data_IF_048491495283
#
_entry.id   IF_048491495283
#
_cell.length_a   1.000
_cell.length_b   1.000
_cell.length_c   1.000
_cell.angle_alpha   90.00
_cell.angle_beta   90.00
_cell.angle_gamma   90.00
#
_symmetry.space_group_name_H-M   'P 1'
#
loop_
_entity.id
_entity.type
_entity.pdbx_description
1 polymer ?
#
# COMPACT_ATOMS: atom_id res chain seq x y z
N UNK A 1 19.25 17.55 -14.57
CA UNK A 1 17.59 17.42 -13.33
C UNK A 1 16.54 17.91 -14.89
N UNK A 2 16.16 17.15 -15.77
CA UNK A 2 15.38 17.66 -17.00
C UNK A 2 13.86 16.88 -16.84
N UNK A 3 13.22 17.47 -17.28
CA UNK A 3 11.70 16.93 -16.95
C UNK A 3 11.22 15.80 -17.73
N UNK A 4 10.62 14.74 -17.28
CA UNK A 4 9.72 13.77 -18.37
C UNK A 4 8.87 14.46 -18.93
N UNK A 5 8.64 13.58 -20.32
CA UNK A 5 7.54 13.88 -21.17
C UNK A 5 8.12 14.87 -22.44
N UNK A 6 8.57 14.37 -23.18
CA UNK A 6 8.85 15.16 -24.40
C UNK A 6 8.42 14.14 -25.78
N UNK A 7 7.28 14.23 -25.62
CA UNK A 7 6.36 13.32 -26.52
C UNK A 7 5.17 14.09 -26.84
N UNK A 8 5.40 15.46 -28.18
CA UNK A 8 4.78 15.87 -28.08
C UNK A 8 3.79 15.06 -29.08
N UNK A 9 2.56 15.83 -29.09
CA UNK A 9 1.28 15.38 -30.11
C UNK A 9 0.48 14.46 -30.51
N UNK A 10 0.15 13.35 -29.36
CA UNK A 10 -1.00 12.11 -30.04
C UNK A 10 -2.64 12.95 -29.77
N UNK A 11 -2.91 13.40 -28.82
CA UNK A 11 -3.89 14.15 -28.59
C UNK A 11 -3.46 15.98 -27.52
N UNK A 12 -3.68 17.25 -28.61
CA UNK A 12 -3.50 18.21 -27.82
C UNK A 12 -4.28 19.18 -26.90
N UNK A 13 -5.39 18.41 -26.99
CA UNK A 13 -6.60 18.81 -26.04
C UNK A 13 -6.33 18.29 -24.34
N UNK A 14 -5.21 17.42 -24.04
CA UNK A 14 -5.24 16.90 -23.11
C UNK A 14 -3.66 17.17 -22.10
N UNK A 15 -4.13 18.77 -21.49
CA UNK A 15 -2.77 18.50 -21.00
C UNK A 15 -2.46 18.02 -19.63
N UNK A 16 -1.08 16.94 -20.04
CA UNK A 16 -0.55 16.23 -19.40
C UNK A 16 0.61 16.90 -18.12
N UNK A 17 0.74 18.34 -18.12
CA UNK A 17 2.08 19.13 -17.87
C UNK A 17 1.55 19.53 -16.40
N UNK A 18 0.00 20.21 -16.67
CA UNK A 18 -0.72 20.59 -15.44
C UNK A 18 -1.50 19.87 -14.60
N UNK A 19 -2.09 19.08 -15.26
CA UNK A 19 -2.89 17.29 -14.71
C UNK A 19 -2.06 15.99 -15.29
N UNK A 20 -0.99 15.55 -14.06
CA UNK A 20 -0.61 14.42 -14.77
C UNK A 20 -1.49 13.20 -14.50
N UNK A 21 -1.64 12.15 -15.33
CA UNK A 21 -2.28 10.65 -15.17
C UNK A 21 -1.97 10.77 -13.43
N UNK A 22 -3.20 10.15 -12.86
CA UNK A 22 -3.32 9.48 -11.38
C UNK A 22 -1.88 8.46 -11.04
N UNK A 23 -1.17 8.66 -10.36
CA UNK A 23 -0.14 7.72 -10.23
C UNK A 23 -0.43 6.87 -8.69
N UNK A 24 -0.80 5.33 -9.08
CA UNK A 24 -0.37 4.52 -7.78
C UNK A 24 0.51 4.58 -7.23
N UNK A 25 -0.23 4.72 -5.74
CA UNK A 25 1.49 4.77 -4.81
C UNK A 25 2.06 3.65 -4.82
N UNK A 26 3.43 3.88 -4.81
CA UNK A 26 4.54 2.29 -4.76
C UNK A 26 4.62 1.45 -3.88
N UNK A 27 4.26 1.96 -2.25
CA UNK A 27 3.86 1.42 -1.21
C UNK A 27 2.56 1.50 -0.54
N UNK A 28 2.02 0.75 -0.41
CA UNK A 28 0.94 1.03 0.94
C UNK A 28 1.38 1.55 1.97
N UNK A 29 0.72 2.30 2.43
CA UNK A 29 1.17 2.97 3.75
C UNK A 29 1.06 1.40 4.93
N UNK A 30 1.92 2.06 5.41
CA UNK A 30 2.56 1.14 7.31
C UNK A 30 1.62 1.15 7.70
N UNK A 31 1.04 -0.06 8.03
CA UNK A 31 -0.15 -0.57 8.96
C UNK A 31 0.53 -1.79 10.29
N UNK A 32 0.15 -1.18 11.60
CA UNK A 32 1.09 -1.56 12.49
C UNK A 32 0.56 -2.82 13.36
N UNK A 33 -1.01 -3.07 13.26
CA UNK A 33 -1.61 -4.08 13.26
C UNK A 33 -2.46 -4.63 12.21
N UNK A 34 -3.27 -5.65 11.85
CA UNK A 34 -4.16 -5.88 10.95
C UNK A 34 -5.46 -4.81 10.18
N UNK A 35 -5.62 -4.23 11.02
CA UNK A 35 -6.55 -3.39 10.84
C UNK A 35 -6.24 -1.96 11.00
N UNK A 36 -4.93 -1.51 12.43
CA UNK A 36 -4.88 -0.06 12.50
C UNK A 36 -3.20 0.38 11.97
N UNK A 37 -4.36 1.42 11.40
CA UNK A 37 -2.86 2.29 10.43
C UNK A 37 -2.19 3.23 11.48
N UNK A 38 -0.75 2.99 10.85
CA UNK A 38 0.01 3.60 11.75
C UNK A 38 -0.10 5.33 11.82
N UNK A 39 -1.31 5.88 11.07
CA UNK A 39 -2.09 7.48 10.76
C UNK A 39 -2.82 7.48 12.48
N UNK A 40 -3.33 6.90 12.54
CA UNK A 40 -3.97 6.56 14.04
C UNK A 40 -2.66 6.70 15.16
N UNK A 41 -1.35 5.91 15.13
CA UNK A 41 -0.59 6.57 15.96
C UNK A 41 0.05 7.91 16.28
N UNK A 42 0.78 7.90 15.10
CA UNK A 42 0.75 9.51 14.62
C UNK A 42 -0.07 10.80 15.71
N UNK A 43 -1.42 10.36 15.40
CA UNK A 43 -2.25 11.12 16.40
C UNK A 43 -1.36 11.19 18.13
N UNK A 44 -1.70 10.42 18.46
CA UNK A 44 -1.27 9.90 19.66
C UNK A 44 0.41 10.23 20.27
N UNK A 45 1.22 10.74 19.41
CA UNK A 45 2.49 10.39 19.57
C UNK A 45 3.06 12.33 19.87
N UNK A 46 1.85 13.10 20.00
CA UNK A 46 1.93 14.10 19.94
C UNK A 46 2.65 14.79 21.41
N UNK A 47 2.67 13.66 22.44
CA UNK A 47 3.10 13.55 23.79
C UNK A 47 3.93 12.33 23.76
N UNK A 48 5.26 12.20 23.91
CA UNK A 48 5.74 10.89 23.66
C UNK A 48 5.58 9.70 24.51
N UNK A 49 4.70 9.24 24.37
CA UNK A 49 4.35 8.28 25.05
C UNK A 49 3.87 6.57 23.93
N UNK A 50 5.10 6.01 23.32
CA UNK A 50 4.47 5.01 22.90
C UNK A 50 3.45 4.11 23.28
N UNK A 51 3.21 3.78 24.53
CA UNK A 51 2.19 3.43 25.23
C UNK A 51 1.00 3.96 25.07
N UNK A 52 0.76 5.16 24.68
CA UNK A 52 -0.58 5.71 24.75
C UNK A 52 -1.52 5.36 23.85
N UNK A 53 -1.44 5.06 22.51
CA UNK A 53 -2.32 4.00 21.66
C UNK A 53 -3.05 2.79 22.66
N UNK A 54 -1.97 2.13 23.21
CA UNK A 54 -2.05 0.76 23.23
C UNK A 54 -3.30 0.65 25.01
N UNK A 55 -2.52 1.98 25.79
CA UNK A 55 -3.73 2.12 26.77
C UNK A 55 -4.72 2.30 26.63
N UNK A 56 -5.04 3.50 25.49
CA UNK A 56 -6.50 3.67 25.05
C UNK A 56 -7.13 1.85 24.52
N UNK A 57 -7.17 0.85 23.57
CA UNK A 57 -7.44 0.78 22.97
C UNK A 57 -7.62 -0.39 24.39
N UNK A 58 -6.21 -0.90 25.44
CA UNK A 58 -7.20 -1.59 25.93
C UNK A 58 -7.83 -1.14 26.86
N UNK A 59 -8.17 0.20 27.31
CA UNK A 59 -8.86 1.15 28.33
C UNK A 59 -10.25 0.87 27.67
N UNK A 60 -10.38 0.93 26.45
CA UNK A 60 -11.64 0.68 25.40
C UNK A 60 -12.27 -0.84 25.36
N UNK A 61 -11.49 -1.98 25.30
CA UNK A 61 -11.81 -2.94 25.84
C UNK A 61 -11.94 -3.57 26.83
N UNK A 62 -11.36 -2.98 27.83
CA UNK A 62 -12.14 -3.68 29.74
C UNK A 62 -13.51 -2.43 29.78
N UNK A 63 -13.50 -1.38 29.13
CA UNK A 63 -14.72 -0.39 29.28
C UNK A 63 -15.80 -0.93 28.76
N UNK A 64 -15.66 -1.46 27.41
CA UNK A 64 -16.70 -2.87 26.64
C UNK A 64 -16.89 -4.14 26.99
N UNK A 65 -16.05 -5.04 27.99
CA UNK A 65 -16.66 -5.70 28.83
C UNK A 65 -17.57 -5.70 30.20
N UNK A 66 -16.68 -4.20 30.96
CA UNK A 66 -17.68 -3.65 31.49
C UNK A 66 -19.15 -3.52 31.82
N UNK A 67 -19.05 -2.62 30.51
CA UNK A 67 -20.69 -2.55 29.93
C UNK A 67 -21.44 -3.20 29.70
N UNK A 68 -20.90 -4.43 29.47
CA UNK A 68 -21.58 -5.64 28.88
C UNK A 68 -21.45 -5.42 27.23
N UNK A 69 -20.87 -4.43 26.41
CA UNK A 69 -21.24 -4.01 24.85
C UNK A 69 -20.16 -5.41 24.54
N UNK A 70 -19.71 -6.15 25.15
CA UNK A 70 -18.90 -7.38 24.34
C UNK A 70 -19.44 -8.31 25.30
N UNK A 71 -20.41 -9.03 25.34
CA UNK A 71 -20.55 -10.15 26.39
C UNK A 71 -20.21 -12.11 25.76
N UNK A 72 -19.65 -12.45 26.50
CA UNK A 72 -19.00 -13.37 26.02
C UNK A 72 -19.52 -14.93 26.35
N UNK A 73 -20.41 -15.21 25.07
CA UNK A 73 -21.19 -15.98 24.74
C UNK A 73 -20.94 -17.54 24.58
N UNK A 74 -21.50 -18.47 24.95
CA UNK A 74 -21.31 -19.47 24.59
C UNK A 74 -19.87 -20.05 23.27
N UNK A 75 -20.54 -19.09 22.11
CA UNK A 75 -19.48 -19.25 21.23
C UNK A 75 -17.96 -18.96 20.97
N UNK A 76 -17.71 -17.92 22.13
CA UNK A 76 -16.66 -16.94 22.29
C UNK A 76 -15.54 -17.44 21.75
N UNK A 77 -15.50 -18.44 22.08
CA UNK A 77 -14.48 -19.96 22.36
C UNK A 77 -14.42 -20.09 20.56
N UNK A 78 -14.91 -20.26 20.02
CA UNK A 78 -14.98 -20.88 18.38
C UNK A 78 -14.58 -19.62 17.49
N UNK A 79 -15.31 -18.90 17.53
CA UNK A 79 -14.86 -17.43 17.19
C UNK A 79 -13.22 -16.95 17.51
N UNK A 80 -12.54 -17.17 18.91
CA UNK A 80 -11.00 -17.07 19.25
C UNK A 80 -10.16 -17.69 18.31
N UNK A 81 -10.44 -19.39 18.23
CA UNK A 81 -10.01 -20.05 17.43
C UNK A 81 -9.62 -19.88 16.03
N UNK A 82 -11.00 -19.61 15.43
CA UNK A 82 -11.34 -19.19 13.96
C UNK A 82 -10.37 -17.72 13.94
N UNK A 83 -10.56 -16.74 14.74
CA UNK A 83 -9.37 -15.41 14.21
C UNK A 83 -8.04 -16.50 14.58
N UNK A 84 -7.23 -17.32 15.21
CA UNK A 84 -6.29 -17.60 15.17
C UNK A 84 -5.63 -18.18 14.17
N UNK A 85 -6.55 -19.07 13.44
CA UNK A 85 -6.72 -20.06 12.52
C UNK A 85 -6.50 -18.73 10.93
N UNK A 86 -7.47 -17.68 11.12
CA UNK A 86 -7.19 -16.90 9.95
C UNK A 86 -5.97 -16.54 9.79
N UNK A 87 -5.61 -15.49 11.01
CA UNK A 87 -4.11 -14.77 10.86
C UNK A 87 -3.18 -15.67 10.76
N UNK A 88 -2.86 -17.34 11.13
CA UNK A 88 -2.19 -18.27 10.87
C UNK A 88 -1.76 -17.80 9.17
N UNK A 89 -2.96 -18.33 8.69
CA UNK A 89 -3.13 -18.02 7.11
C UNK A 89 -2.78 -17.06 6.78
N UNK A 90 -3.24 -16.20 7.17
CA UNK A 90 -2.68 -14.97 6.45
C UNK A 90 -1.58 -15.07 6.47
N UNK A 91 -0.48 -15.30 7.66
CA UNK A 91 0.94 -14.98 7.98
C UNK A 91 1.67 -16.14 6.71
N UNK A 92 0.70 -17.51 6.52
CA UNK A 92 1.74 -18.47 5.52
C UNK A 92 1.57 -18.00 4.26
N UNK A 93 0.18 -17.50 3.74
CA UNK A 93 -0.15 -17.48 2.42
C UNK A 93 0.10 -16.40 1.99
N UNK A 94 0.41 -15.16 2.75
CA UNK A 94 0.77 -13.51 2.45
C UNK A 94 2.31 -13.55 1.73
N UNK A 95 2.89 -13.50 2.42
CA UNK A 95 4.39 -13.58 1.33
C UNK A 95 4.19 -14.35 0.07
N UNK A 96 3.58 -15.63 -0.10
CA UNK A 96 3.47 -16.31 -1.23
C UNK A 96 1.92 -15.33 -2.28
N UNK A 97 1.37 -14.83 -2.05
CA UNK A 97 0.56 -14.08 -2.84
C UNK A 97 1.15 -12.49 -3.13
N UNK A 98 1.52 -12.18 -1.89
CA UNK A 98 2.84 -10.69 -2.46
C UNK A 98 3.82 -10.79 -3.73
N UNK A 99 4.36 -11.89 -3.28
CA UNK A 99 5.50 -12.03 -4.23
C UNK A 99 5.02 -12.52 -5.73
N UNK A 100 3.52 -12.93 -5.96
CA UNK A 100 3.46 -13.29 -7.13
C UNK A 100 3.09 -12.27 -8.10
N UNK A 101 2.32 -11.69 -6.94
CA UNK A 101 1.82 -9.81 -7.54
C UNK A 101 2.80 -9.24 -8.07
N UNK A 102 3.84 -8.90 -7.33
CA UNK A 102 5.31 -8.34 -7.44
C UNK A 102 5.87 -8.94 -8.37
N UNK A 103 5.94 -10.10 -8.63
CA UNK A 103 6.24 -10.81 -10.27
C UNK A 103 6.01 -10.54 -11.19
N UNK A 104 4.81 -10.28 -11.51
CA UNK A 104 3.66 -9.91 -12.68
C UNK A 104 3.91 -8.28 -13.02
N UNK A 105 3.64 -7.59 -11.73
CA UNK A 105 3.92 -6.07 -11.90
C UNK A 105 5.44 -5.78 -12.42
N UNK A 106 6.51 -6.77 -12.00
CA UNK A 106 7.72 -6.05 -12.35
C UNK A 106 8.10 -6.81 -13.66
N UNK A 107 7.89 -8.00 -14.47
CA UNK A 107 7.40 -7.72 -15.82
C UNK A 107 6.82 -7.26 -16.74
N UNK A 108 5.78 -6.63 -16.37
CA UNK A 108 4.93 -5.68 -17.16
C UNK A 108 6.10 -3.57 -16.85
N UNK A 109 6.47 -3.71 -16.05
CA UNK A 109 7.22 -2.58 -15.61
C UNK A 109 8.93 -2.95 -16.53
N UNK A 110 9.18 -4.06 -16.69
CA UNK A 110 10.52 -4.47 -17.40
C UNK A 110 10.15 -4.20 -18.93
N UNK A 111 9.20 -4.72 -19.46
CA UNK A 111 8.50 -4.65 -20.93
C UNK A 111 8.60 -3.31 -21.25
N UNK A 112 7.67 -2.35 -20.34
CA UNK A 112 8.11 -1.04 -20.63
C UNK A 112 8.77 -0.47 -21.00
N UNK A 113 9.96 -0.48 -19.67
CA UNK A 113 11.14 -0.10 -19.93
C UNK A 113 11.76 -0.27 -20.83
N UNK A 114 12.33 -1.97 -21.48
CA UNK A 114 13.05 -1.90 -23.11
C UNK A 114 12.10 -1.60 -23.92
N UNK A 115 10.77 -1.17 -24.42
CA UNK A 115 10.25 -0.45 -25.11
C UNK A 115 10.84 1.19 -25.16
N UNK A 116 10.80 1.78 -24.20
CA UNK A 116 11.25 2.88 -24.19
C UNK A 116 12.66 3.15 -24.61
N UNK A 117 13.66 2.56 -23.93
CA UNK A 117 14.90 2.29 -24.01
C UNK A 117 15.34 2.34 -25.67
N UNK A 118 14.27 0.97 -26.29
CA UNK A 118 14.54 1.04 -28.11
C UNK A 118 13.95 2.29 -28.33
N UNK A 119 13.00 2.95 -27.83
CA UNK A 119 12.90 4.06 -28.66
C UNK A 119 13.54 4.94 -28.51
N UNK A 120 14.18 5.57 -27.40
CA UNK A 120 15.19 6.06 -26.83
C UNK A 120 16.76 6.07 -27.86
N UNK A 121 16.76 4.91 -27.68
CA UNK A 121 18.51 4.26 -28.69
C UNK A 121 17.63 4.88 -30.06
N UNK A 122 16.62 4.42 -30.95
CA UNK A 122 16.65 4.96 -31.86
C UNK A 122 16.43 6.33 -32.22
N UNK A 123 15.48 6.77 -31.79
CA UNK A 123 15.72 8.68 -31.66
C UNK A 123 17.22 9.20 -31.97
N UNK A 124 17.94 8.33 -31.03
CA UNK A 124 19.22 9.17 -30.47
C UNK A 124 19.94 8.67 -32.09
N UNK A 125 19.81 7.51 -32.95
CA UNK A 125 20.83 7.48 -34.23
C UNK A 125 20.28 8.51 -34.89
N UNK A 126 18.67 8.94 -35.27
CA UNK A 126 17.87 9.62 -36.02
C UNK A 126 18.73 10.66 -36.19
N UNK A 127 18.48 11.16 -35.15
CA UNK A 127 19.05 12.69 -34.86
C UNK A 127 20.82 13.27 -34.71
N UNK A 128 21.35 12.25 -34.86
CA UNK A 128 22.84 12.27 -35.04
C UNK A 128 23.14 12.15 -36.98
N UNK A 129 21.99 11.70 -37.36
CA UNK A 129 22.29 11.72 -39.04
C UNK A 129 21.64 13.09 -39.62
N UNK A 130 21.24 13.72 -39.05
CA UNK A 130 20.25 15.38 -39.56
C UNK A 130 21.33 16.44 -38.86
#
# INVERSE_FOLDING_TARGET
>A
MENVYGQHDQWPERDLVNYPLYKLREAPNPVRWYCVPESWFKFFHEKPVVTGPYMFFYGLLIYGFKKEYIVLWYDFTEYLILAIAVIAVVKKLGPIVGDTFRGWHKEEVDRYTSIVNKSKARNRYVTAYF
#
